data_IF_653364732968
#
_entry.id   IF_653364732968
#
_cell.length_a   1.000
_cell.length_b   1.000
_cell.length_c   1.000
_cell.angle_alpha   90.00
_cell.angle_beta   90.00
_cell.angle_gamma   90.00
#
_symmetry.space_group_name_H-M   'P 1'
#
loop_
_entity.id
_entity.type
_entity.pdbx_description
1 polymer ?
#
# COMPACT_ATOMS: atom_id res chain seq x y z
N UNK A 1 -3.36 -5.02 -14.85
CA UNK A 1 -3.50 -6.61 -15.08
C UNK A 1 -3.50 -7.05 -13.50
N UNK A 2 -2.94 -6.66 -12.65
CA UNK A 2 -3.23 -7.01 -11.07
C UNK A 2 -1.98 -7.79 -10.92
N UNK A 3 -0.84 -7.82 -11.52
CA UNK A 3 0.36 -8.87 -11.29
C UNK A 3 1.43 -8.32 -11.04
N UNK A 4 1.60 -7.79 -9.58
CA UNK A 4 3.15 -7.36 -9.25
C UNK A 4 4.47 -8.59 -10.04
N UNK A 5 5.26 -7.86 -10.68
CA UNK A 5 6.04 -8.63 -11.21
C UNK A 5 8.08 -7.95 -10.41
N UNK A 6 8.60 -8.67 -9.98
CA UNK A 6 9.65 -8.71 -9.21
C UNK A 6 10.75 -9.05 -10.35
N UNK A 7 11.72 -8.65 -10.32
CA UNK A 7 13.09 -8.30 -10.94
C UNK A 7 14.24 -8.13 -10.46
N UNK A 8 15.48 -9.29 -10.75
CA UNK A 8 16.82 -9.04 -10.26
C UNK A 8 17.66 -8.14 -11.77
N UNK A 9 18.10 -6.94 -11.15
CA UNK A 9 18.43 -6.43 -12.26
C UNK A 9 19.85 -6.25 -12.39
N UNK A 10 20.39 -6.99 -11.49
CA UNK A 10 21.66 -7.78 -12.12
C UNK A 10 21.81 -8.47 -13.06
N UNK A 11 20.86 -9.44 -13.01
CA UNK A 11 20.73 -10.50 -14.50
C UNK A 11 19.64 -10.15 -15.16
N UNK A 12 19.01 -8.93 -14.68
CA UNK A 12 17.96 -8.80 -16.14
C UNK A 12 16.93 -9.73 -16.34
N UNK A 13 16.73 -10.58 -15.19
CA UNK A 13 15.58 -11.92 -14.94
C UNK A 13 14.02 -11.17 -13.91
N UNK A 14 13.47 -11.88 -14.73
CA UNK A 14 11.83 -11.93 -13.48
C UNK A 14 12.44 -13.03 -12.26
N UNK A 15 12.34 -12.64 -11.71
CA UNK A 15 12.43 -13.78 -10.31
C UNK A 15 10.91 -14.08 -9.80
N UNK A 16 9.92 -13.47 -9.87
CA UNK A 16 8.69 -13.95 -9.60
C UNK A 16 7.82 -13.25 -9.77
N UNK A 17 6.65 -13.26 -9.86
CA UNK A 17 5.42 -12.71 -9.99
C UNK A 17 4.35 -12.89 -8.80
N UNK A 18 3.40 -12.27 -8.52
CA UNK A 18 2.19 -12.60 -7.64
C UNK A 18 0.88 -11.54 -8.20
N UNK A 19 -0.35 -12.63 -7.97
CA UNK A 19 -1.59 -12.01 -8.50
C UNK A 19 -2.48 -11.80 -8.05
N UNK A 20 -2.49 -10.87 -7.62
CA UNK A 20 -4.12 -10.20 -7.16
C UNK A 20 -5.00 -10.84 -7.86
N UNK A 21 -5.89 -11.12 -7.49
CA UNK A 21 -6.86 -12.14 -7.64
C UNK A 21 -8.37 -11.36 -7.06
N UNK A 22 -8.43 -10.11 -7.46
CA UNK A 22 -9.83 -9.68 -7.65
C UNK A 22 -10.36 -8.98 -8.45
N UNK A 23 -12.23 -8.49 -8.55
CA UNK A 23 -13.23 -8.18 -9.89
C UNK A 23 -12.30 -7.06 -10.48
N UNK A 24 -11.51 -5.93 -9.34
CA UNK A 24 -10.89 -4.74 -9.70
C UNK A 24 -9.47 -4.84 -9.61
N UNK A 25 -8.82 -6.10 -10.41
CA UNK A 25 -7.16 -6.00 -10.43
C UNK A 25 -6.16 -5.00 -10.46
N UNK A 26 -6.62 -4.04 -10.55
CA UNK A 26 -5.30 -3.17 -10.82
C UNK A 26 -4.43 -2.76 -9.42
N UNK A 27 -3.55 -2.86 -9.26
CA UNK A 27 -2.30 -2.45 -8.62
C UNK A 27 -2.35 -0.88 -8.43
N UNK A 28 -2.64 0.51 -8.16
CA UNK A 28 -2.39 1.24 -8.23
C UNK A 28 -1.37 1.89 -7.57
N UNK A 29 -0.55 1.33 -6.40
CA UNK A 29 1.17 2.12 -6.16
C UNK A 29 1.46 0.20 -5.59
N UNK A 30 2.98 0.72 -5.06
CA UNK A 30 3.94 -0.30 -4.64
C UNK A 30 5.15 0.55 -3.74
N UNK A 31 4.85 -0.38 -2.54
CA UNK A 31 6.14 0.11 -1.70
C UNK A 31 6.73 -1.16 -1.16
N UNK A 32 8.14 -1.19 -0.89
CA UNK A 32 8.84 -2.26 -0.18
C UNK A 32 8.89 -2.14 1.34
N UNK A 33 8.75 -2.97 2.11
CA UNK A 33 8.25 -2.44 3.41
C UNK A 33 10.16 -3.02 4.03
N UNK A 34 10.56 -4.41 3.68
CA UNK A 34 11.83 -5.24 3.67
C UNK A 34 12.55 -5.43 2.71
N UNK A 35 13.62 -6.73 2.59
CA UNK A 35 13.96 -7.25 1.58
C UNK A 35 13.29 -8.22 0.83
N UNK A 36 11.48 -8.84 1.77
CA UNK A 36 10.96 -9.99 1.63
C UNK A 36 9.40 -9.82 1.42
N UNK A 37 9.47 -8.21 1.96
CA UNK A 37 7.66 -8.32 1.55
C UNK A 37 7.27 -6.75 1.01
N UNK A 38 6.21 -6.49 0.52
CA UNK A 38 5.91 -5.30 0.03
C UNK A 38 4.73 -5.43 -0.06
N UNK A 39 4.05 -3.78 0.12
CA UNK A 39 2.80 -3.37 0.57
C UNK A 39 2.18 -3.18 -1.16
N UNK A 40 1.03 -3.62 -1.40
CA UNK A 40 0.18 -3.21 -2.86
C UNK A 40 -1.25 -2.02 -1.96
N UNK A 41 -1.90 -1.21 -2.89
CA UNK A 41 -2.95 -1.39 -2.65
C UNK A 41 -3.72 -0.66 -4.38
N UNK A 42 -5.11 -1.24 -4.08
CA UNK A 42 -5.88 -1.59 -5.47
C UNK A 42 -6.60 -0.57 -5.64
N UNK A 43 -7.19 -0.75 -7.00
CA UNK A 43 -8.71 0.11 -6.98
C UNK A 43 -10.19 -0.54 -5.91
N UNK A 44 -10.26 -1.63 -5.50
CA UNK A 44 -11.00 -1.20 -4.94
C UNK A 44 -10.63 -1.23 -3.07
N UNK A 45 -9.84 -0.48 -2.90
CA UNK A 45 -9.34 -0.14 -1.53
C UNK A 45 -8.51 -1.01 -1.13
N UNK A 46 -8.59 -1.90 -1.35
CA UNK A 46 -7.72 -3.21 -0.55
C UNK A 46 -6.01 -2.61 -0.36
N UNK A 47 -5.57 -2.65 0.82
CA UNK A 47 -3.85 -2.85 0.84
C UNK A 47 -3.74 -4.29 0.97
N UNK A 48 -2.78 -4.38 0.58
CA UNK A 48 -2.06 -6.08 0.46
C UNK A 48 -0.83 -5.98 0.79
N UNK A 49 -0.24 -6.93 1.78
CA UNK A 49 1.01 -7.10 2.45
C UNK A 49 1.33 -8.37 1.37
N UNK A 50 2.55 -8.28 0.78
CA UNK A 50 2.81 -9.66 0.30
C UNK A 50 4.02 -9.75 0.68
N UNK A 51 4.73 -11.15 0.86
CA UNK A 51 5.80 -12.03 1.66
C UNK A 51 6.48 -12.84 0.64
N UNK A 52 7.91 -12.58 0.25
CA UNK A 52 8.10 -13.27 -1.26
C UNK A 52 8.01 -15.21 -0.95
N UNK A 53 8.05 -15.18 0.26
CA UNK A 53 8.70 -17.24 0.38
C UNK A 53 7.00 -17.51 0.64
N UNK A 54 5.96 -16.81 1.56
CA UNK A 54 4.49 -17.32 1.31
C UNK A 54 3.76 -16.88 0.01
N UNK A 55 3.84 -16.18 -0.34
CA UNK A 55 3.08 -15.55 -1.67
C UNK A 55 1.75 -15.70 -1.77
N UNK A 56 0.92 -15.67 -0.73
CA UNK A 56 -0.18 -15.54 -0.22
C UNK A 56 -0.24 -13.64 0.50
N UNK A 57 -1.03 -13.25 -0.07
CA UNK A 57 -1.08 -11.71 0.45
C UNK A 57 -1.79 -11.65 1.80
N UNK A 58 -1.51 -10.88 2.48
CA UNK A 58 -2.70 -10.42 4.19
C UNK A 58 -3.20 -9.28 3.45
N UNK A 59 -4.80 -9.21 3.22
CA UNK A 59 -5.49 -8.17 2.75
C UNK A 59 -5.60 -7.46 4.08
N UNK A 60 -5.80 -6.16 4.16
CA UNK A 60 -6.17 -5.29 4.67
C UNK A 60 -7.29 -4.20 4.31
N UNK A 61 -8.35 -4.42 4.95
CA UNK A 61 -9.75 -3.90 4.31
C UNK A 61 -9.99 -2.57 4.96
N UNK A 62 -10.75 -1.68 4.47
CA UNK A 62 -11.27 -0.47 5.01
C UNK A 62 -11.64 0.57 4.44
N UNK A 63 -10.86 0.92 2.97
CA UNK A 63 -10.92 2.17 2.35
C UNK A 63 -12.41 2.01 1.18
N UNK A 64 -13.27 2.88 1.24
CA UNK A 64 -14.52 2.46 0.59
C UNK A 64 -14.21 2.83 -0.64
N UNK A 65 -12.88 3.58 -1.32
CA UNK A 65 -12.73 4.30 -2.28
C UNK A 65 -11.49 3.59 -2.79
N UNK A 66 -11.32 4.15 -4.29
CA UNK A 66 -9.90 3.06 -4.49
C UNK A 66 -8.75 3.78 -4.11
N UNK A 67 -7.93 2.93 -3.90
CA UNK A 67 -6.43 3.08 -3.11
C UNK A 67 -5.46 3.88 -4.22
N UNK A 68 -5.24 5.08 -3.92
CA UNK A 68 -4.12 5.96 -4.92
C UNK A 68 -2.99 4.99 -4.60
N UNK A 69 -2.43 5.36 -3.41
CA UNK A 69 -1.02 5.27 -2.73
C UNK A 69 -0.62 4.54 -1.27
N UNK A 70 0.33 4.26 -1.12
CA UNK A 70 0.97 3.12 -0.06
C UNK A 70 2.15 3.57 -0.22
N UNK A 71 2.41 3.62 1.78
CA UNK A 71 4.29 3.14 2.20
C UNK A 71 4.13 2.71 3.30
N UNK A 72 5.37 2.20 3.18
CA UNK A 72 5.83 1.84 4.55
C UNK A 72 7.09 1.61 5.29
N UNK A 73 7.51 1.87 6.36
CA UNK A 73 7.98 1.84 6.66
C UNK A 73 9.14 0.66 7.55
N UNK A 74 10.15 0.72 8.10
CA UNK A 74 10.79 -0.56 8.61
C UNK A 74 10.91 -0.91 10.06
N UNK A 75 9.42 -0.40 11.07
CA UNK A 75 8.79 -0.29 11.88
C UNK A 75 7.63 -1.29 11.56
N UNK A 76 6.85 -1.75 10.67
CA UNK A 76 6.21 -2.62 10.04
C UNK A 76 4.84 -1.43 10.14
N UNK A 77 5.22 -0.41 9.89
CA UNK A 77 3.73 0.87 9.86
C UNK A 77 3.00 0.81 8.27
N UNK A 78 2.25 0.88 7.98
CA UNK A 78 1.74 1.17 6.40
C UNK A 78 0.97 2.77 6.49
N UNK A 79 0.97 3.29 5.58
CA UNK A 79 -0.07 4.42 5.61
C UNK A 79 -0.64 3.94 3.96
N UNK A 80 -1.92 4.35 3.84
CA UNK A 80 -2.69 4.37 2.58
C UNK A 80 -3.53 5.40 2.28
N UNK A 81 -3.54 6.40 1.07
CA UNK A 81 -4.33 7.10 1.06
C UNK A 81 -5.70 6.76 -0.11
N UNK A 82 -6.74 7.32 -0.15
CA UNK A 82 -7.69 7.06 -1.10
C UNK A 82 -8.49 7.67 -1.83
N UNK A 83 -9.18 7.94 -2.60
CA UNK A 83 -10.57 8.34 -3.00
C UNK A 83 -11.33 8.99 -2.19
N UNK A 84 -11.48 7.90 -1.24
CA UNK A 84 -12.67 8.26 0.40
C UNK A 84 -12.02 9.50 0.89
N UNK A 85 -11.19 10.45 0.44
CA UNK A 85 -10.42 11.49 1.01
C UNK A 85 -9.73 10.67 2.38
N UNK A 86 -9.62 9.56 2.87
CA UNK A 86 -8.90 9.11 3.85
C UNK A 86 -7.54 8.75 3.82
N UNK A 87 -6.53 8.98 4.75
CA UNK A 87 -5.35 8.25 4.98
C UNK A 87 -5.32 7.37 6.24
N UNK A 88 -4.99 6.25 6.30
CA UNK A 88 -5.26 5.10 6.75
C UNK A 88 -3.79 4.64 7.83
N UNK A 89 -3.59 4.62 8.57
CA UNK A 89 -2.31 3.77 9.29
C UNK A 89 -2.94 2.31 9.69
N UNK A 90 -2.12 1.42 9.29
CA UNK A 90 -1.82 0.11 9.25
C UNK A 90 -0.59 -0.48 9.92
N UNK A 91 -0.70 -1.09 11.38
CA UNK A 91 0.46 -2.46 11.58
C UNK A 91 0.16 -3.47 10.69
N UNK A 92 0.93 -3.97 10.67
CA UNK A 92 1.41 -5.19 9.69
C UNK A 92 0.90 -6.75 10.57
N UNK A 93 1.60 -6.48 11.55
CA UNK A 93 1.60 -7.55 12.64
C UNK A 93 0.02 -7.82 13.23
N UNK A 94 -0.96 -6.55 12.51
CA UNK A 94 -2.25 -6.79 12.87
C UNK A 94 -3.32 -6.60 12.17
N UNK A 95 -3.67 -7.25 11.04
CA UNK A 95 -4.08 -7.34 9.75
C UNK A 95 -5.61 -7.22 9.64
N UNK A 96 -6.05 -6.68 10.46
CA UNK A 96 -7.75 -6.27 10.95
C UNK A 96 -8.28 -5.73 11.62
N UNK A 97 -6.71 -4.54 12.20
CA UNK A 97 -6.97 -3.57 13.02
C UNK A 97 -6.66 -2.53 12.24
N UNK A 98 -7.13 -1.10 11.79
CA UNK A 98 -7.10 -0.07 11.69
C UNK A 98 -6.29 0.36 12.98
N UNK A 99 -5.47 0.78 12.70
CA UNK A 99 -4.71 1.71 13.83
C UNK A 99 -5.39 3.39 13.86
N UNK A 100 -5.62 4.57 12.56
CA UNK A 100 -5.58 5.50 12.70
C UNK A 100 -7.04 5.40 11.36
N UNK A 101 -7.13 6.81 11.29
CA UNK A 101 -7.50 6.87 10.31
C UNK A 101 -7.79 8.96 10.50
N UNK A 102 -7.35 9.44 9.33
CA UNK A 102 -7.13 11.05 9.00
C UNK A 102 -8.21 11.07 8.02
N UNK A 103 -9.09 12.35 8.01
CA UNK A 103 -9.68 12.83 6.92
C UNK A 103 -9.12 13.61 6.36
N UNK A 104 -8.82 14.18 4.88
CA UNK A 104 -8.49 15.31 4.10
C UNK A 104 -10.07 15.67 3.03
N UNK A 105 -10.29 16.76 2.52
CA UNK A 105 -11.43 17.85 2.39
C UNK A 105 -11.27 17.08 0.76
N UNK A 106 -10.17 16.17 0.24
CA UNK A 106 -9.99 15.88 -0.77
C UNK A 106 -9.32 14.30 -1.26
N UNK A 107 -9.18 13.52 -2.70
CA UNK A 107 -8.84 12.64 -2.90
C UNK A 107 -7.14 12.68 -1.88
N UNK A 108 -6.37 11.86 -1.21
CA UNK A 108 -5.27 11.30 -0.77
C UNK A 108 -4.41 10.72 -1.94
N UNK A 109 -3.58 11.86 -2.82
CA UNK A 109 -3.02 11.00 -3.68
C UNK A 109 -1.33 10.46 -3.37
N UNK A 110 -0.43 11.21 -2.24
CA UNK A 110 0.70 10.36 -2.34
C UNK A 110 0.88 10.48 -0.60
N UNK A 111 1.72 9.61 -0.04
CA UNK A 111 1.79 9.28 1.37
C UNK A 111 3.68 8.90 0.83
N UNK A 112 4.09 9.35 2.10
CA UNK A 112 5.45 9.10 2.36
C UNK A 112 6.21 9.22 3.46
N UNK A 113 6.87 8.13 4.06
CA UNK A 113 7.99 7.91 5.42
C UNK A 113 8.54 8.64 5.26
N UNK A 114 9.34 9.74 6.39
CA UNK A 114 10.59 9.81 6.54
C UNK A 114 11.53 8.76 7.13
N UNK A 115 13.14 8.96 6.94
CA UNK A 115 13.48 7.69 7.85
C UNK A 115 13.35 7.70 9.38
N UNK A 116 12.68 9.06 9.52
CA UNK A 116 12.53 8.91 11.55
C UNK A 116 11.33 8.84 11.60
N UNK A 117 10.03 7.95 11.09
CA UNK A 117 8.37 7.82 11.15
C UNK A 117 7.67 8.71 10.99
N UNK A 118 8.46 10.30 10.81
CA UNK A 118 6.83 11.24 10.03
C UNK A 118 6.41 10.75 8.85
N UNK A 119 5.37 10.93 8.71
CA UNK A 119 4.54 10.74 7.68
C UNK A 119 3.62 12.53 6.86
N UNK A 120 4.16 12.30 5.87
CA UNK A 120 3.78 13.35 4.85
C UNK A 120 2.37 13.21 3.81
N UNK A 121 1.96 13.74 3.39
CA UNK A 121 0.95 13.35 2.58
C UNK A 121 0.60 14.63 1.62
N UNK A 122 -0.45 14.27 0.72
CA UNK A 122 -1.24 15.42 -0.41
C UNK A 122 -1.87 14.82 -0.80
N UNK A 123 -2.64 15.90 -1.27
CA UNK A 123 -4.15 15.74 -2.03
C UNK A 123 -4.67 16.79 -2.32
N UNK A 124 -6.06 16.37 -2.96
CA UNK A 124 -6.45 17.43 -3.57
C UNK A 124 -7.87 18.59 -2.47
N UNK A 125 -7.08 18.27 -1.17
CA UNK A 125 -7.48 19.60 0.13
C UNK A 125 -6.57 20.68 -0.16
N UNK A 126 -6.85 22.05 -0.45
CA UNK A 126 -6.40 23.10 -0.43
C UNK A 126 -5.14 22.80 0.84
N UNK A 127 -4.85 22.42 1.55
CA UNK A 127 -3.62 22.28 2.56
C UNK A 127 -2.59 21.25 2.41
N UNK A 128 -1.40 21.48 2.82
CA UNK A 128 -0.32 20.75 2.89
C UNK A 128 -0.02 21.14 3.98
#
# INVERSE_FOLDING_TARGET
DGVLKIWKVDVSELEFSLSYNSVKKNLNDVAWIDDRKLVTVSEDGNVQVWDSVNRNPVTFKGHSGIGFCCAANSDNKIASGSMDGTLRLWDIRKPNCLQNSYVHDGPVTAVNFSTTGMLVTSGFDGLM
#
